data_IF_957313686266
#
_entry.id   IF_957313686266
#
_cell.length_a   1.000
_cell.length_b   1.000
_cell.length_c   1.000
_cell.angle_alpha   90.00
_cell.angle_beta   90.00
_cell.angle_gamma   90.00
#
_symmetry.space_group_name_H-M   'P 1'
#
loop_
_entity.id
_entity.type
_entity.pdbx_description
1 polymer ?
#
# COMPACT_ATOMS: atom_id res chain seq x y z
N UNK A 1 9.22 -16.76 0.63
CA UNK A 1 7.62 -16.97 -0.15
C UNK A 1 6.78 -15.75 0.23
N UNK A 2 6.14 -15.90 -1.15
CA UNK A 2 4.69 -14.63 -0.97
C UNK A 2 3.75 -14.68 -1.67
N UNK A 3 2.43 -14.64 -0.97
CA UNK A 3 1.04 -15.15 -1.77
C UNK A 3 0.16 -14.71 -0.73
N UNK A 4 0.38 -13.89 0.44
CA UNK A 4 -0.71 -13.90 1.49
C UNK A 4 -1.77 -13.04 1.01
N UNK A 5 -2.85 -12.62 1.67
CA UNK A 5 -3.27 -11.28 1.68
C UNK A 5 -3.29 -10.04 2.52
N UNK A 6 -2.19 -10.32 3.17
CA UNK A 6 -1.89 -9.11 4.20
C UNK A 6 -1.33 -7.81 3.27
N UNK A 7 -1.19 -6.74 3.80
CA UNK A 7 -0.55 -5.46 3.93
C UNK A 7 0.82 -5.64 3.37
N UNK A 8 1.53 -6.67 3.72
CA UNK A 8 3.55 -7.11 3.27
C UNK A 8 3.23 -8.00 2.22
N UNK A 9 2.53 -8.25 1.77
CA UNK A 9 1.92 -9.37 0.11
C UNK A 9 1.54 -8.02 -1.06
N UNK A 10 0.57 -7.54 -0.29
CA UNK A 10 -0.14 -6.65 -1.27
C UNK A 10 0.65 -5.07 -1.85
N UNK A 11 0.40 -4.40 -0.47
CA UNK A 11 1.06 -3.24 -0.98
C UNK A 11 2.52 -3.06 -1.44
N UNK A 12 2.55 -2.46 -2.43
CA UNK A 12 4.11 -2.16 -2.88
C UNK A 12 4.45 -0.90 -3.14
N UNK A 13 5.63 -0.44 -3.00
CA UNK A 13 6.18 0.73 -3.16
C UNK A 13 5.76 0.77 -4.56
N UNK A 14 5.49 2.45 -4.85
CA UNK A 14 5.10 2.67 -6.54
C UNK A 14 5.78 4.19 -6.19
N UNK A 15 6.15 4.71 -7.84
CA UNK A 15 6.81 5.58 -8.18
C UNK A 15 6.95 6.28 -9.12
N UNK A 16 6.30 7.27 -9.53
CA UNK A 16 5.77 7.84 -11.48
C UNK A 16 6.71 9.31 -11.15
N UNK A 17 7.33 8.99 -12.45
CA UNK A 17 8.26 10.24 -12.67
C UNK A 17 7.61 10.49 -13.94
N UNK A 18 7.58 12.19 -14.41
CA UNK A 18 7.10 12.62 -15.71
C UNK A 18 6.97 13.72 -15.32
N UNK A 19 7.82 15.08 -16.58
CA UNK A 19 7.32 16.64 -16.25
C UNK A 19 6.20 16.86 -16.49
N UNK A 20 4.99 15.89 -17.00
CA UNK A 20 3.80 16.30 -16.79
C UNK A 20 3.06 16.21 -15.54
N UNK A 21 3.45 16.08 -14.80
CA UNK A 21 2.90 15.90 -13.58
C UNK A 21 3.05 17.19 -12.76
N UNK A 22 3.90 18.25 -13.02
CA UNK A 22 3.81 19.49 -12.92
C UNK A 22 3.94 19.62 -11.14
N UNK A 23 4.00 18.68 -10.64
CA UNK A 23 4.16 18.99 -9.15
C UNK A 23 5.17 19.87 -8.19
N UNK A 24 5.14 20.32 -7.54
CA UNK A 24 5.54 20.46 -6.38
C UNK A 24 6.79 19.55 -6.06
N UNK A 25 8.41 19.41 -6.59
CA UNK A 25 9.35 19.04 -6.04
C UNK A 25 8.72 17.27 -6.13
N UNK A 26 9.56 16.80 -4.79
CA UNK A 26 8.80 15.25 -4.32
C UNK A 26 7.82 15.73 -3.71
N UNK A 27 6.66 15.17 -4.45
CA UNK A 27 5.41 14.73 -3.51
C UNK A 27 5.01 13.28 -3.44
N UNK A 28 4.38 13.21 -2.28
CA UNK A 28 3.94 11.73 -1.86
C UNK A 28 1.84 11.58 -2.34
N UNK A 29 1.44 11.04 -2.81
CA UNK A 29 -0.03 10.35 -3.08
C UNK A 29 -0.27 9.39 -2.29
N UNK A 30 -1.30 9.34 -1.47
CA UNK A 30 -1.96 8.58 -0.40
C UNK A 30 -3.60 8.00 -0.30
N UNK A 31 -3.95 8.76 -2.10
CA UNK A 31 -5.00 7.87 -2.47
C UNK A 31 -4.81 6.39 -3.01
N UNK A 32 -5.69 5.55 -2.89
CA UNK A 32 -5.84 3.89 -3.13
C UNK A 32 -5.78 3.92 -4.78
N UNK A 33 -4.80 3.03 -5.03
CA UNK A 33 -4.11 3.01 -6.08
C UNK A 33 -3.97 1.43 -6.57
N UNK A 34 -4.22 1.00 -7.41
CA UNK A 34 -4.33 -0.59 -7.59
C UNK A 34 -3.86 -0.77 -8.93
N UNK A 35 -2.77 -2.25 -9.17
CA UNK A 35 -2.15 -2.06 -10.31
C UNK A 35 -3.24 -2.55 -11.40
N UNK A 36 -4.50 -2.26 -11.62
CA UNK A 36 -5.23 -2.67 -12.52
C UNK A 36 -5.98 -1.22 -13.05
N UNK A 37 -5.35 -0.34 -12.69
CA UNK A 37 -5.66 1.06 -12.80
C UNK A 37 -4.74 1.85 -14.25
N UNK A 38 -3.40 0.79 -13.73
CA UNK A 38 -2.85 1.56 -14.76
C UNK A 38 -3.14 1.43 -16.11
N UNK A 39 -3.91 0.07 -16.85
CA UNK A 39 -4.52 0.49 -18.30
C UNK A 39 -4.95 1.50 -18.67
N UNK A 40 -6.41 1.79 -17.85
CA UNK A 40 -6.77 2.81 -18.27
C UNK A 40 -6.09 4.12 -18.04
N UNK A 41 -5.52 4.34 -16.97
CA UNK A 41 -4.44 5.29 -16.96
C UNK A 41 -3.32 5.65 -17.97
N UNK A 42 -2.70 5.10 -18.41
CA UNK A 42 -2.18 5.16 -19.98
C UNK A 42 -2.41 4.82 -21.23
N UNK A 43 -3.77 4.21 -21.00
CA UNK A 43 -4.34 4.56 -22.43
C UNK A 43 -5.31 6.15 -22.20
N UNK A 44 -5.65 6.54 -21.12
CA UNK A 44 -5.75 8.19 -21.49
C UNK A 44 -4.74 8.96 -21.95
N UNK A 45 -3.43 8.49 -20.87
CA UNK A 45 -2.14 9.61 -21.25
C UNK A 45 -2.45 9.29 -22.79
N UNK A 46 -2.37 8.13 -23.48
CA UNK A 46 -2.55 8.02 -25.02
C UNK A 46 -2.68 8.50 -25.79
N UNK A 47 -3.73 9.51 -25.29
CA UNK A 47 -4.68 9.88 -26.13
C UNK A 47 -6.71 9.12 -26.24
N UNK A 48 -6.28 8.03 -25.55
CA UNK A 48 -7.57 7.05 -26.07
C UNK A 48 -8.16 7.18 -25.21
N UNK A 49 -9.58 7.05 -25.57
CA UNK A 49 -11.13 7.13 -24.99
C UNK A 49 -11.17 6.15 -24.20
N UNK A 50 -10.45 6.33 -22.50
CA UNK A 50 -11.00 5.22 -21.57
C UNK A 50 -12.18 4.27 -21.90
N UNK A 51 -13.61 4.71 -22.40
CA UNK A 51 -14.40 4.72 -22.23
C UNK A 51 -14.75 3.08 -23.39
N UNK A 52 -13.50 3.13 -24.28
CA UNK A 52 -13.46 2.08 -24.73
C UNK A 52 -12.97 0.82 -24.33
N UNK A 53 -12.23 1.00 -23.56
CA UNK A 53 -11.76 -0.12 -22.66
C UNK A 53 -12.72 -0.94 -21.95
N UNK A 54 -13.87 -1.22 -22.32
CA UNK A 54 -15.08 -1.59 -21.62
C UNK A 54 -14.96 -2.88 -20.74
N UNK A 55 -15.19 -3.31 -19.66
CA UNK A 55 -15.08 -4.40 -18.79
C UNK A 55 -13.92 -4.33 -18.37
N UNK A 56 -13.32 -2.95 -17.67
CA UNK A 56 -12.04 -3.25 -16.81
C UNK A 56 -12.84 -2.91 -15.18
N UNK A 57 -11.72 -3.74 -14.46
CA UNK A 57 -11.68 -2.91 -12.92
C UNK A 57 -11.17 -1.88 -12.36
N UNK A 58 -10.33 -1.12 -13.38
CA UNK A 58 -9.57 -0.13 -13.37
C UNK A 58 -10.22 1.02 -13.82
N UNK A 59 -9.68 1.95 -12.91
CA UNK A 59 -9.52 3.56 -12.80
C UNK A 59 -8.84 4.29 -13.34
N UNK A 60 -8.70 5.66 -14.26
CA UNK A 60 -8.30 6.47 -14.51
C UNK A 60 -7.25 7.14 -13.48
N UNK A 61 -6.05 7.15 -12.98
CA UNK A 61 -5.33 7.75 -11.78
C UNK A 61 -5.00 9.26 -12.13
N UNK A 62 -4.79 9.61 -13.34
CA UNK A 62 -4.21 10.36 -13.71
C UNK A 62 -4.45 12.06 -13.32
N UNK A 63 -5.67 12.49 -13.25
CA UNK A 63 -6.27 13.45 -12.83
C UNK A 63 -6.01 13.85 -11.14
N UNK A 64 -6.44 12.64 -10.68
CA UNK A 64 -5.98 12.44 -9.25
C UNK A 64 -4.38 12.54 -8.18
N UNK A 65 -3.45 12.27 -9.61
CA UNK A 65 -2.06 11.93 -9.16
C UNK A 65 -1.79 13.53 -9.73
N UNK A 66 -2.29 13.76 -10.65
CA UNK A 66 -1.43 15.29 -10.78
C UNK A 66 -1.89 16.49 -10.46
N UNK A 67 -3.36 16.36 -9.84
CA UNK A 67 -3.81 16.98 -9.28
C UNK A 67 -3.93 17.61 -7.32
N UNK A 68 -2.89 15.86 -7.00
CA UNK A 68 -3.18 15.78 -5.62
C UNK A 68 -5.18 15.73 -5.23
N UNK A 69 -5.82 15.27 -6.00
CA UNK A 69 -7.66 14.94 -5.79
C UNK A 69 -7.48 13.53 -4.82
N UNK A 70 -8.71 13.28 -4.53
CA UNK A 70 -9.24 12.01 -3.64
C UNK A 70 -9.33 10.76 -5.64
N UNK A 71 -8.52 9.86 -4.89
CA UNK A 71 -8.76 8.62 -5.96
C UNK A 71 -10.60 8.29 -6.44
N UNK A 72 -10.39 8.14 -7.91
CA UNK A 72 -11.87 7.47 -8.07
C UNK A 72 -12.23 6.00 -7.81
N UNK A 73 -10.82 5.59 -6.84
CA UNK A 73 -11.09 4.37 -6.54
C UNK A 73 -11.35 4.24 -5.15
N UNK A 74 -12.14 3.60 -4.93
CA UNK A 74 -13.00 3.27 -3.12
C UNK A 74 -12.87 2.35 -2.60
N UNK A 75 -12.66 1.04 -3.80
CA UNK A 75 -12.64 -0.41 -3.11
C UNK A 75 -11.96 -0.72 -4.16
N UNK A 76 -11.04 -1.81 -4.04
CA UNK A 76 -10.99 -3.35 -4.92
C UNK A 76 -10.79 -4.36 -3.71
N UNK A 77 -11.22 -5.39 -4.62
CA UNK A 77 -11.03 -6.87 -4.39
C UNK A 77 -9.62 -7.24 -4.27
N UNK A 78 -8.92 -7.98 -3.14
CA UNK A 78 -7.73 -8.26 -3.11
C UNK A 78 -7.61 -10.36 -3.74
N UNK A 79 -8.41 -10.13 -3.26
CA UNK A 79 -8.56 -11.70 -4.13
C UNK A 79 -9.87 -12.71 -3.65
N UNK A 80 -10.18 -13.52 -4.02
CA UNK A 80 -11.30 -14.89 -4.33
C UNK A 80 -10.78 -16.00 -4.36
N UNK A 81 -10.08 -16.78 -3.54
CA UNK A 81 -9.52 -18.01 -3.75
C UNK A 81 -10.08 -19.43 -2.94
N UNK A 82 -10.61 -20.14 -3.83
CA UNK A 82 -11.89 -21.13 -3.39
C UNK A 82 -10.55 -22.31 -3.03
N UNK A 83 -9.63 -22.34 -3.72
CA UNK A 83 -8.28 -23.72 -3.49
C UNK A 83 -7.69 -23.03 -1.58
N UNK A 84 -6.93 -21.99 -1.90
CA UNK A 84 -6.70 -21.74 -0.24
C UNK A 84 -7.41 -21.23 0.62
N UNK A 85 -8.87 -21.24 0.23
CA UNK A 85 -9.62 -20.78 1.30
C UNK A 85 -10.02 -19.62 1.76
N UNK A 86 -9.35 -17.83 1.12
CA UNK A 86 -8.99 -17.33 1.86
C UNK A 86 -9.91 -15.91 0.59
N UNK A 87 -10.13 -15.04 1.11
CA UNK A 87 -10.75 -13.74 0.67
C UNK A 87 -10.49 -12.65 1.16
N UNK A 88 -10.37 -11.39 0.35
CA UNK A 88 -9.88 -10.48 1.36
C UNK A 88 -10.63 -9.12 0.11
N UNK A 89 -10.87 -8.23 0.61
CA UNK A 89 -11.24 -6.94 -0.14
C UNK A 89 -10.95 -5.84 0.63
N UNK A 90 -10.46 -4.20 0.36
CA UNK A 90 -10.72 -3.51 0.64
C UNK A 90 -11.18 -2.55 -0.02
N UNK A 91 -11.86 -1.14 1.28
CA UNK A 91 -12.84 -0.45 0.95
C UNK A 91 -12.55 0.98 1.74
N UNK A 92 -12.00 1.83 0.99
CA UNK A 92 -11.17 3.22 1.66
C UNK A 92 -10.14 3.13 2.61
N UNK A 93 -10.62 2.91 3.58
CA UNK A 93 -9.64 2.52 5.25
C UNK A 93 -9.68 1.36 5.42
N UNK A 94 -10.91 0.53 5.47
CA UNK A 94 -11.12 -0.77 6.32
C UNK A 94 -10.87 -2.04 5.01
N UNK A 95 -10.01 -2.38 5.42
CA UNK A 95 -9.72 -3.88 4.93
C UNK A 95 -10.28 -5.08 5.76
N UNK A 96 -10.86 -6.04 4.78
CA UNK A 96 -11.46 -7.27 5.34
C UNK A 96 -10.52 -8.55 5.14
N UNK A 97 -10.48 -9.44 6.04
CA UNK A 97 -9.91 -10.84 5.57
C UNK A 97 -10.48 -12.13 6.01
N UNK A 98 -10.71 -12.66 5.27
CA UNK A 98 -11.39 -14.11 6.05
C UNK A 98 -10.65 -15.29 5.53
N UNK A 99 -10.34 -15.95 6.11
CA UNK A 99 -9.59 -17.86 5.69
C UNK A 99 -8.43 -17.36 5.69
N UNK A 100 -7.31 -18.21 5.50
CA UNK A 100 -6.04 -18.37 5.59
C UNK A 100 -5.28 -18.93 4.18
N UNK A 101 -4.45 -18.07 3.71
CA UNK A 101 -3.89 -18.77 2.54
C UNK A 101 -2.17 -19.63 3.34
N UNK A 102 -2.07 -20.88 2.34
CA UNK A 102 -1.09 -21.81 2.58
C UNK A 102 -1.25 -21.88 4.54
N UNK A 103 -2.25 -22.78 4.70
CA UNK A 103 -2.39 -23.04 6.22
C UNK A 103 -2.14 -22.11 7.32
N UNK A 104 -2.01 -21.13 6.68
CA UNK A 104 -1.52 -19.86 7.66
C UNK A 104 -0.15 -19.79 7.94
N UNK A 105 0.69 -20.43 7.39
CA UNK A 105 2.31 -20.58 7.11
C UNK A 105 3.13 -19.23 7.64
N UNK A 106 2.62 -18.47 6.79
CA UNK A 106 2.87 -17.04 5.97
C UNK A 106 2.27 -15.98 7.51
N UNK A 107 1.23 -16.52 7.64
CA UNK A 107 0.28 -15.43 8.62
C UNK A 107 1.23 -14.70 9.82
N UNK A 108 2.27 -14.19 9.61
CA UNK A 108 3.07 -13.54 10.92
C UNK A 108 3.52 -11.71 10.30
N UNK A 109 4.79 -11.68 11.17
CA UNK A 109 5.26 -10.38 10.94
C UNK A 109 6.66 -10.96 10.85
N UNK A 110 7.41 -10.54 9.52
CA UNK A 110 8.64 -10.85 9.83
C UNK A 110 9.75 -9.71 9.53
N UNK A 111 10.64 -10.09 10.72
CA UNK A 111 11.56 -8.41 10.62
C UNK A 111 12.21 -8.50 9.24
N UNK A 112 13.02 -7.36 9.11
CA UNK A 112 14.04 -7.45 7.93
C UNK A 112 15.14 -8.37 8.40
N UNK A 113 15.41 -9.34 7.98
CA UNK A 113 16.51 -10.45 7.49
C UNK A 113 17.47 -10.04 8.05
N UNK A 114 18.51 -10.11 8.69
CA UNK A 114 19.91 -9.91 8.97
C UNK A 114 20.39 -9.22 9.89
N UNK A 115 19.23 -9.52 11.08
CA UNK A 115 19.39 -8.62 12.79
C UNK A 115 19.86 -6.92 12.75
N UNK A 116 19.07 -6.54 11.62
CA UNK A 116 19.08 -5.66 11.64
C UNK A 116 18.00 -4.83 12.19
N UNK A 117 18.78 -3.68 13.69
CA UNK A 117 17.55 -3.43 14.12
C UNK A 117 16.67 -1.73 13.38
N UNK A 118 15.59 -1.77 13.62
CA UNK A 118 14.34 -0.99 12.68
C UNK A 118 14.97 0.40 13.09
N UNK A 119 15.90 0.80 14.20
CA UNK A 119 16.64 2.21 13.94
C UNK A 119 17.85 1.95 13.31
N UNK A 120 18.07 1.15 12.52
CA UNK A 120 19.41 1.20 12.06
C UNK A 120 19.54 2.75 10.97
N UNK A 121 20.49 3.36 10.99
CA UNK A 121 21.08 4.50 10.07
C UNK A 121 22.09 3.73 8.80
N UNK A 122 22.12 2.38 9.11
CA UNK A 122 22.95 2.06 7.75
C UNK A 122 22.71 2.31 6.20
N UNK A 123 21.17 1.57 5.86
CA UNK A 123 20.90 2.38 4.48
C UNK A 123 20.81 4.06 4.25
N UNK A 124 20.37 4.61 5.21
CA UNK A 124 20.74 6.15 5.07
C UNK A 124 22.30 6.55 4.92
N UNK A 125 23.22 5.97 5.85
CA UNK A 125 24.15 5.93 5.48
C UNK A 125 25.31 5.57 4.09
N UNK A 126 24.89 4.91 3.40
CA UNK A 126 25.28 4.12 2.55
C UNK A 126 24.33 4.89 1.19
N UNK A 127 23.33 5.46 1.12
CA UNK A 127 22.61 6.16 0.10
C UNK A 127 23.76 7.72 0.21
N UNK A 128 24.19 7.93 1.61
CA UNK A 128 24.44 9.34 2.05
C UNK A 128 25.76 9.47 1.05
N UNK A 129 26.62 8.58 1.05
CA UNK A 129 28.27 8.24 1.16
C UNK A 129 28.00 7.74 -0.13
N UNK A 130 27.11 7.44 -1.00
CA UNK A 130 26.89 7.02 -2.61
C UNK A 130 27.48 7.94 -3.38
N UNK A 131 27.89 7.37 -4.66
CA UNK A 131 28.47 8.16 -5.98
C UNK A 131 27.12 8.83 -6.00
N UNK A 132 26.44 7.90 -6.52
CA UNK A 132 24.96 8.82 -6.81
C UNK A 132 24.29 10.28 -5.78
N UNK A 133 24.75 10.12 -4.76
CA UNK A 133 24.40 11.46 -4.60
C UNK A 133 25.34 12.22 -4.60
N UNK A 134 26.90 12.05 -4.71
CA UNK A 134 27.80 13.09 -4.88
C UNK A 134 27.17 13.46 -6.70
N UNK A 135 26.88 12.60 -7.64
CA UNK A 135 26.73 12.99 -8.80
C UNK A 135 25.84 14.10 -8.96
N UNK A 136 24.51 14.21 -8.25
CA UNK A 136 23.36 15.08 -7.75
C UNK A 136 23.31 15.86 -7.40
N UNK A 137 24.41 16.12 -5.77
CA UNK A 137 24.80 17.53 -5.57
C UNK A 137 25.75 17.89 -6.31
N UNK A 138 26.23 17.87 -7.43
CA UNK A 138 26.58 18.64 -8.56
C UNK A 138 26.00 19.08 -9.57
N UNK A 139 24.68 18.83 -9.43
CA UNK A 139 24.04 19.16 -10.43
C UNK A 139 22.62 19.97 -9.85
N UNK A 140 23.22 20.35 -8.70
CA UNK A 140 22.02 21.46 -7.60
C UNK A 140 20.87 20.26 -7.03
N UNK A 141 21.15 19.53 -7.15
CA UNK A 141 20.05 18.19 -6.65
C UNK A 141 20.39 17.90 -4.91
N UNK A 142 19.25 18.20 -4.03
CA UNK A 142 19.57 17.27 -2.84
C UNK A 142 18.57 16.00 -2.77
N UNK A 143 19.41 14.92 -2.13
CA UNK A 143 18.77 13.84 -2.70
C UNK A 143 18.43 13.11 -1.24
N UNK A 144 17.70 12.70 -0.67
CA UNK A 144 16.79 12.24 0.22
C UNK A 144 17.07 10.69 0.60
N UNK A 145 17.93 10.50 1.35
CA UNK A 145 18.71 9.47 2.02
C UNK A 145 17.80 8.63 3.01
N UNK A 146 16.29 8.98 2.87
CA UNK A 146 15.51 8.60 4.48
C UNK A 146 15.27 9.28 5.50
N UNK A 147 14.70 8.97 5.97
CA UNK A 147 14.52 9.49 7.37
C UNK A 147 14.62 11.19 7.95
N UNK A 148 14.33 12.29 7.86
CA UNK A 148 14.75 13.46 8.28
C UNK A 148 13.50 13.84 8.84
N UNK A 149 13.38 14.64 9.71
CA UNK A 149 12.33 15.54 10.28
C UNK A 149 11.47 16.52 8.85
N UNK A 150 12.39 16.71 8.14
CA UNK A 150 12.08 17.53 6.93
C UNK A 150 11.89 17.14 5.73
N UNK A 151 12.25 15.73 5.40
CA UNK A 151 12.23 15.17 3.94
C UNK A 151 11.22 13.70 4.12
N UNK A 152 9.97 13.59 2.93
CA UNK A 152 9.55 12.65 2.79
C UNK A 152 9.51 11.37 2.60
N UNK A 153 10.08 10.61 3.61
CA UNK A 153 9.44 9.45 4.10
C UNK A 153 8.05 8.91 4.45
N UNK A 154 7.19 8.12 3.94
CA UNK A 154 6.26 7.98 4.52
C UNK A 154 6.35 7.21 4.90
N UNK A 155 6.72 7.23 6.49
CA UNK A 155 6.59 5.91 7.44
C UNK A 155 5.06 5.71 7.76
N UNK A 156 5.33 4.09 7.96
CA UNK A 156 4.40 3.37 7.68
C UNK A 156 4.58 2.84 9.54
N UNK A 157 3.56 4.14 10.23
CA UNK A 157 3.41 3.92 11.75
C UNK A 157 2.32 2.54 12.52
N UNK A 158 2.64 1.72 12.77
CA UNK A 158 2.08 0.86 12.57
C UNK A 158 1.52 1.23 14.20
N UNK A 159 0.38 0.29 14.37
CA UNK A 159 -0.67 0.69 15.51
C UNK A 159 0.06 -0.32 16.90
N UNK A 160 -0.58 -0.23 17.96
CA UNK A 160 -0.18 -1.15 19.47
C UNK A 160 -0.24 -2.74 18.76
N UNK A 161 0.28 -3.40 18.86
CA UNK A 161 -0.61 -5.34 18.99
C UNK A 161 -1.30 -5.04 20.64
N UNK A 162 -2.29 -5.91 19.83
CA UNK A 162 -3.37 -6.42 21.17
C UNK A 162 -3.35 -7.61 21.06
N UNK A 163 -3.13 -8.78 21.96
CA UNK A 163 -3.55 -10.19 21.86
C UNK A 163 -4.75 -10.52 22.15
N UNK A 164 -5.60 -9.66 22.96
CA UNK A 164 -6.92 -9.89 22.77
C UNK A 164 -7.60 -9.53 21.79
N UNK A 165 -6.96 -8.83 20.70
CA UNK A 165 -7.97 -8.63 19.37
C UNK A 165 -6.93 -9.26 18.25
N UNK A 166 -6.39 -10.06 18.59
CA UNK A 166 -5.61 -10.41 17.72
C UNK A 166 -6.37 -11.35 16.54
N UNK A 167 -6.58 -11.44 15.01
CA UNK A 167 -6.99 -11.66 14.41
C UNK A 167 -6.99 -12.98 13.76
N UNK A 168 -8.22 -14.15 13.95
CA UNK A 168 -8.07 -15.55 13.71
C UNK A 168 -8.84 -15.46 12.28
N UNK A 169 -8.02 -15.54 11.20
CA UNK A 169 -8.92 -15.32 10.01
C UNK A 169 -9.63 -16.79 9.72
N UNK A 170 -8.66 -18.01 10.22
CA UNK A 170 -9.79 -19.45 10.24
C UNK A 170 -10.47 -19.71 10.95
N UNK A 171 -10.99 -18.53 11.90
CA UNK A 171 -12.09 -19.13 12.43
C UNK A 171 -13.30 -17.44 12.28
N UNK A 172 -12.91 -16.69 11.53
CA UNK A 172 -13.97 -15.88 10.95
C UNK A 172 -13.43 -14.51 10.31
N UNK A 173 -14.10 -13.87 9.90
CA UNK A 173 -13.59 -12.13 9.24
C UNK A 173 -12.81 -11.99 10.12
N UNK A 174 -11.85 -10.97 10.06
CA UNK A 174 -10.72 -9.91 10.68
C UNK A 174 -11.53 -8.69 9.61
N UNK A 175 -11.42 -7.33 10.53
CA UNK A 175 -11.65 -5.70 9.75
C UNK A 175 -10.45 -5.43 10.36
N UNK A 176 -9.76 -4.56 9.83
CA UNK A 176 -8.74 -3.59 10.37
C UNK A 176 -9.34 -2.17 9.43
N UNK A 177 -8.81 -1.21 10.33
CA UNK A 177 -8.71 0.33 10.07
C UNK A 177 -7.78 0.73 9.78
N UNK A 178 -7.26 0.21 8.20
CA UNK A 178 -5.29 0.87 8.04
C UNK A 178 -5.15 2.44 7.88
N UNK A 179 -6.04 3.32 8.20
CA UNK A 179 -6.03 4.48 8.36
C UNK A 179 -5.07 4.79 10.21
N UNK A 180 -5.63 3.62 10.60
CA UNK A 180 -5.23 3.58 12.14
C UNK A 180 -3.82 2.36 12.69
N UNK A 181 -4.15 1.59 11.61
CA UNK A 181 -3.45 0.17 11.82
C UNK A 181 -3.03 -0.46 11.00
N UNK A 182 -2.23 0.22 10.04
CA UNK A 182 -1.77 -0.07 8.47
C UNK A 182 -0.84 -1.32 8.95
N UNK A 183 -0.26 -1.90 9.85
CA UNK A 183 0.11 -3.31 9.86
C UNK A 183 -0.67 -4.24 10.38
N UNK A 184 -2.23 -4.32 10.48
CA UNK A 184 -2.88 -5.54 10.65
C UNK A 184 -3.07 -6.18 12.32
N UNK A 185 -2.78 -5.64 13.14
CA UNK A 185 -2.18 -5.49 14.20
C UNK A 185 -3.96 -6.25 15.08
N UNK A 186 -4.72 -5.17 15.42
CA UNK A 186 -6.13 -5.25 15.59
C UNK A 186 -7.17 -5.46 15.06
N UNK A 187 -7.66 -6.55 14.93
CA UNK A 187 -8.87 -6.78 14.67
C UNK A 187 -10.12 -6.19 15.26
N UNK A 188 -10.80 -5.39 13.92
CA UNK A 188 -11.94 -3.87 14.77
C UNK A 188 -13.44 -5.27 14.43
N UNK A 189 -13.54 -6.26 13.69
CA UNK A 189 -14.71 -6.59 13.22
C UNK A 189 -16.15 -6.57 14.05
N UNK A 190 -15.86 -6.62 15.56
CA UNK A 190 -16.75 -6.98 16.47
C UNK A 190 -17.40 -5.49 16.50
N UNK A 191 -16.16 -4.28 17.00
CA UNK A 191 -16.53 -3.14 16.66
C UNK A 191 -17.55 -2.32 15.60
N UNK A 192 -17.08 -2.51 14.62
CA UNK A 192 -17.81 -2.39 13.24
C UNK A 192 -18.72 -3.58 12.57
N UNK A 193 -19.58 -3.93 13.14
CA UNK A 193 -20.26 -5.04 12.71
C UNK A 193 -21.01 -4.62 11.09
N UNK A 194 -22.07 -3.04 11.19
CA UNK A 194 -22.08 -3.03 9.89
C UNK A 194 -21.04 -3.35 9.33
N UNK A 195 -20.52 -2.59 8.70
CA UNK A 195 -18.68 -2.63 7.87
C UNK A 195 -18.48 -3.91 7.61
N UNK A 196 -18.06 -4.55 8.42
CA UNK A 196 -18.09 -6.07 8.73
C UNK A 196 -19.07 -6.75 7.68
N UNK A 197 -20.61 -6.48 7.73
CA UNK A 197 -21.16 -7.01 6.91
C UNK A 197 -21.23 -6.50 5.71
N UNK A 198 -21.08 -5.27 5.42
CA UNK A 198 -21.07 -4.91 3.77
C UNK A 198 -20.21 -5.51 3.02
N UNK A 199 -18.79 -5.62 3.62
CA UNK A 199 -17.43 -6.45 3.47
C UNK A 199 -17.44 -8.01 2.79
N UNK A 200 -18.80 -8.43 3.65
CA UNK A 200 -19.01 -9.88 3.41
C UNK A 200 -19.75 -10.49 2.17
#
# INVERSE_FOLDING_TARGET
MKGTPWEGAIRSPAVIWSPLLNLPGRSAYDGLFHITDWLPTFYGLAGGNVTNLRNIDGFSQWDAVRKVEPPPRTEFLVNLDQIDKYEAIRRVNFKLVKGVAMEGRLDRWYPPRGNVPWNTTMPRRACESSIVTKALQMIGERPVCGYSDSLYSVQVKCGVKSPKKACDASKGPCLFDLSQDPCEYVDVADEHPEITKTLL
#
